data_IF_134348923440
#
_entry.id   IF_134348923440
#
_cell.length_a   1.000
_cell.length_b   1.000
_cell.length_c   1.000
_cell.angle_alpha   90.00
_cell.angle_beta   90.00
_cell.angle_gamma   90.00
#
_symmetry.space_group_name_H-M   'P 1'
#
loop_
_entity.id
_entity.type
_entity.pdbx_description
1 polymer ?
#
# COMPACT_ATOMS: atom_id res chain seq x y z
N UNK A 1 6.71 -1.77 -26.00
CA UNK A 1 7.54 -0.22 -25.41
C UNK A 1 5.92 0.04 -24.90
N UNK A 2 5.73 1.07 -23.76
CA UNK A 2 4.23 2.16 -23.55
C UNK A 2 3.91 2.21 -25.13
N UNK A 3 4.44 2.57 -25.99
CA UNK A 3 3.57 3.21 -27.45
C UNK A 3 2.62 1.63 -27.78
N UNK A 4 3.67 0.80 -28.13
CA UNK A 4 2.86 -0.38 -28.32
C UNK A 4 2.12 -0.58 -27.51
N UNK A 5 1.88 -0.71 -26.59
CA UNK A 5 0.78 -1.02 -25.65
C UNK A 5 -0.52 -0.37 -25.93
N UNK A 6 -0.05 0.85 -25.94
CA UNK A 6 -0.94 2.15 -26.06
C UNK A 6 -1.66 1.85 -27.58
N UNK A 7 -1.25 1.53 -28.50
CA UNK A 7 -1.19 1.11 -30.10
C UNK A 7 -3.12 0.23 -30.07
N UNK A 8 -2.51 -0.71 -29.04
CA UNK A 8 -3.44 -2.20 -28.73
C UNK A 8 -4.39 -1.86 -28.25
N UNK A 9 -4.46 -1.36 -26.73
CA UNK A 9 -5.49 -1.20 -26.42
C UNK A 9 -6.28 0.34 -25.81
N UNK A 10 -5.41 1.18 -26.42
CA UNK A 10 -6.23 2.57 -26.52
C UNK A 10 -6.15 3.26 -24.82
N UNK A 11 -5.33 2.67 -23.85
CA UNK A 11 -5.30 3.33 -22.40
C UNK A 11 -4.02 4.23 -22.30
N UNK A 12 -4.38 5.05 -22.26
CA UNK A 12 -4.03 6.20 -21.95
C UNK A 12 -1.99 5.77 -21.47
N UNK A 13 -1.07 6.27 -22.28
CA UNK A 13 0.34 6.26 -21.90
C UNK A 13 0.67 6.36 -20.53
N UNK A 14 0.00 7.64 -19.69
CA UNK A 14 -0.04 8.16 -18.30
C UNK A 14 0.20 6.57 -17.56
N UNK A 15 -1.21 6.21 -17.67
CA UNK A 15 -2.08 4.89 -16.86
C UNK A 15 -0.52 3.63 -17.42
N UNK A 16 -0.29 3.38 -18.19
CA UNK A 16 0.50 2.26 -18.84
C UNK A 16 2.03 2.64 -18.50
N UNK A 17 2.51 4.34 -18.01
CA UNK A 17 3.84 4.10 -17.59
C UNK A 17 3.35 4.33 -15.88
N UNK A 18 2.71 3.77 -14.93
CA UNK A 18 1.88 3.52 -13.73
C UNK A 18 2.57 1.93 -13.84
N UNK A 19 1.87 0.97 -14.54
CA UNK A 19 1.98 -0.08 -14.69
C UNK A 19 3.18 -0.11 -15.14
N UNK A 20 4.05 0.42 -15.60
CA UNK A 20 5.52 -0.21 -15.99
C UNK A 20 6.22 -0.14 -14.87
N UNK A 21 6.25 1.19 -14.37
CA UNK A 21 6.80 1.37 -13.02
C UNK A 21 6.70 0.50 -11.98
N UNK A 22 5.31 -0.29 -12.21
CA UNK A 22 4.96 -0.98 -11.00
C UNK A 22 6.25 -2.56 -10.99
N UNK A 23 5.75 -2.49 -12.61
CA UNK A 23 6.59 -4.23 -13.20
C UNK A 23 7.63 -4.08 -12.85
N UNK A 24 8.77 -2.97 -13.05
CA UNK A 24 10.16 -2.89 -12.80
C UNK A 24 10.83 -2.29 -11.62
N UNK A 25 9.56 -1.97 -10.70
CA UNK A 25 9.41 -2.87 -9.06
C UNK A 25 10.02 -3.50 -8.66
N UNK A 26 8.95 -4.82 -9.35
CA UNK A 26 8.90 -6.52 -8.96
C UNK A 26 10.05 -6.90 -9.52
N UNK A 27 10.95 -6.26 -10.88
CA UNK A 27 12.08 -7.06 -10.95
C UNK A 27 13.51 -6.89 -9.52
N UNK A 28 13.24 -6.06 -8.96
CA UNK A 28 13.80 -5.41 -7.89
C UNK A 28 13.50 -5.68 -6.41
N UNK A 29 12.38 -6.72 -6.36
CA UNK A 29 12.21 -7.50 -5.16
C UNK A 29 13.16 -8.56 -4.75
N UNK A 30 13.64 -8.89 -3.54
CA UNK A 30 14.07 -10.04 -2.91
C UNK A 30 14.24 -9.46 -1.69
N UNK A 31 14.97 -10.81 -0.80
CA UNK A 31 15.65 -11.20 0.59
C UNK A 31 15.57 -9.83 1.40
N UNK A 32 16.40 -8.78 0.88
CA UNK A 32 16.94 -7.59 0.86
C UNK A 32 15.67 -7.08 1.71
N UNK A 33 14.67 -6.72 0.89
CA UNK A 33 13.90 -5.50 1.30
C UNK A 33 12.85 -5.97 2.91
N UNK A 34 13.46 -7.63 3.03
CA UNK A 34 13.05 -7.81 4.52
C UNK A 34 13.72 -7.09 5.89
N UNK A 35 14.54 -6.31 5.31
CA UNK A 35 15.69 -5.99 6.57
C UNK A 35 15.56 -4.11 6.16
N UNK A 36 15.34 -3.79 4.95
CA UNK A 36 15.69 -2.87 4.83
C UNK A 36 14.13 -2.05 4.78
N UNK A 37 13.92 -0.99 5.63
CA UNK A 37 13.11 -0.67 5.91
C UNK A 37 12.55 0.68 4.72
N UNK A 38 13.76 0.86 4.38
CA UNK A 38 13.40 2.43 3.06
C UNK A 38 12.83 1.55 2.17
N UNK A 39 13.48 0.58 1.40
CA UNK A 39 12.89 -0.28 0.04
C UNK A 39 11.50 -1.22 0.71
N UNK A 40 10.99 -1.55 1.57
CA UNK A 40 9.62 -1.84 1.95
C UNK A 40 8.68 -1.00 2.03
N UNK A 41 9.32 0.16 2.79
CA UNK A 41 8.19 0.94 3.04
C UNK A 41 8.30 1.87 1.13
N UNK A 42 9.28 1.96 0.39
CA UNK A 42 9.23 2.27 -1.00
C UNK A 42 7.91 1.40 -1.83
N UNK A 43 7.51 -0.32 -1.62
CA UNK A 43 6.96 -1.31 -1.97
C UNK A 43 5.61 -1.00 -1.73
N UNK A 44 5.51 -1.01 -0.28
CA UNK A 44 3.59 -0.72 0.55
C UNK A 44 3.67 0.52 0.03
N UNK A 45 4.34 1.83 -0.26
CA UNK A 45 3.67 2.72 -0.85
C UNK A 45 3.37 3.12 -2.86
N UNK A 46 4.15 1.96 -3.37
CA UNK A 46 3.49 1.61 -4.74
C UNK A 46 2.03 1.02 -4.31
N UNK A 47 1.60 -0.07 -2.89
CA UNK A 47 0.49 -0.84 -3.56
C UNK A 47 0.86 -2.33 -3.40
N UNK A 48 2.02 -2.72 -3.27
CA UNK A 48 2.10 -4.15 -3.07
C UNK A 48 2.00 -4.95 -2.03
N UNK A 49 1.03 -5.94 -1.82
CA UNK A 49 0.63 -6.61 -0.49
C UNK A 49 1.57 -7.61 -0.24
N UNK A 50 1.65 -8.25 0.95
CA UNK A 50 2.63 -8.58 1.25
C UNK A 50 2.84 -10.00 1.23
N UNK A 51 1.71 -10.82 0.09
CA UNK A 51 1.42 -11.23 -0.06
C UNK A 51 2.60 -11.53 -1.87
N UNK A 52 2.04 -10.10 -2.45
CA UNK A 52 2.62 -10.37 -3.54
C UNK A 52 4.27 -9.65 -3.52
N UNK A 53 5.02 -8.99 -2.67
CA UNK A 53 6.25 -9.17 -2.27
C UNK A 53 6.61 -10.53 -2.06
N UNK A 54 6.50 -11.52 -1.22
CA UNK A 54 6.81 -12.73 -0.92
C UNK A 54 6.88 -14.02 -2.09
N UNK A 55 5.66 -13.59 -3.19
CA UNK A 55 5.38 -13.91 -4.10
C UNK A 55 6.68 -13.95 -5.06
N UNK A 56 7.13 -12.80 -5.27
CA UNK A 56 8.36 -11.91 -6.18
C UNK A 56 9.32 -12.24 -5.55
N UNK A 57 9.98 -12.23 -4.10
CA UNK A 57 11.26 -12.68 -3.61
C UNK A 57 11.62 -14.47 -4.03
N UNK A 58 10.19 -15.09 -4.16
CA UNK A 58 10.35 -16.88 -4.65
C UNK A 58 10.66 -16.51 -6.10
N UNK A 59 10.03 -16.04 -7.10
CA UNK A 59 10.28 -15.47 -8.34
C UNK A 59 11.71 -14.97 -8.87
N UNK A 60 12.23 -14.44 -7.87
CA UNK A 60 13.21 -13.74 -7.84
C UNK A 60 14.63 -14.54 -7.62
N UNK A 61 14.26 -15.32 -6.48
CA UNK A 61 15.66 -15.90 -5.80
C UNK A 61 15.60 -17.39 -5.47
N UNK A 62 14.40 -18.01 -5.91
CA UNK A 62 13.92 -19.26 -5.36
C UNK A 62 14.07 -19.43 -3.87
N UNK A 63 13.70 -18.22 -3.16
CA UNK A 63 13.81 -18.56 -1.77
C UNK A 63 11.96 -18.59 -1.17
N UNK A 64 11.78 -19.37 -0.54
CA UNK A 64 10.18 -19.50 0.30
C UNK A 64 10.00 -18.57 1.31
N UNK A 65 9.24 -17.60 1.05
CA UNK A 65 8.51 -16.51 2.29
C UNK A 65 7.34 -16.44 2.43
N UNK A 66 6.91 -16.63 3.18
CA UNK A 66 4.90 -16.18 3.42
C UNK A 66 4.99 -14.83 3.57
N UNK A 67 3.58 -14.61 3.28
CA UNK A 67 3.14 -13.62 3.49
C UNK A 67 3.05 -12.77 4.85
N UNK A 68 3.08 -14.09 5.99
CA UNK A 68 3.30 -13.73 7.21
C UNK A 68 4.72 -13.13 7.43
N UNK A 69 5.32 -14.14 7.21
CA UNK A 69 6.95 -13.25 7.26
C UNK A 69 7.48 -11.60 6.58
N UNK A 70 6.78 -11.73 5.25
CA UNK A 70 6.69 -10.45 5.11
C UNK A 70 6.12 -9.47 6.07
N UNK A 71 5.18 -9.80 6.62
CA UNK A 71 3.80 -8.71 7.82
C UNK A 71 5.08 -8.51 9.17
N UNK A 72 5.72 -9.97 9.29
CA UNK A 72 6.52 -9.62 10.89
C UNK A 72 7.70 -8.65 10.54
N UNK A 73 8.61 -8.94 9.33
CA UNK A 73 9.45 -8.08 8.68
C UNK A 73 8.81 -6.94 9.18
N UNK A 74 7.96 -6.64 8.32
CA UNK A 74 7.09 -4.77 8.23
C UNK A 74 7.00 -4.30 9.78
N UNK A 75 6.54 -5.39 10.58
CA UNK A 75 6.09 -4.89 12.07
C UNK A 75 7.80 -4.49 12.45
N UNK A 76 8.33 -5.48 12.56
CA UNK A 76 9.93 -5.23 13.37
C UNK A 76 10.16 -4.03 12.77
N UNK A 77 11.00 -3.46 11.79
CA UNK A 77 10.59 -2.06 10.71
C UNK A 77 9.47 -1.12 11.15
N UNK A 78 8.40 -1.29 12.08
CA UNK A 78 7.60 -0.09 12.05
C UNK A 78 7.50 0.06 10.88
N UNK A 79 6.90 -0.11 10.21
CA UNK A 79 6.00 0.10 8.96
C UNK A 79 4.69 -0.50 8.84
N UNK A 80 3.96 0.50 9.44
CA UNK A 80 2.27 -0.02 9.84
C UNK A 80 1.61 1.48 8.40
N UNK A 81 0.10 0.99 7.78
CA UNK A 81 -0.60 1.81 7.28
C UNK A 81 -0.82 2.91 8.16
N UNK A 82 -1.25 4.31 7.66
CA UNK A 82 -1.81 5.06 8.17
C UNK A 82 -3.01 5.47 7.91
N UNK A 83 -4.20 6.02 8.63
CA UNK A 83 -5.65 6.16 7.86
C UNK A 83 -5.77 7.62 7.70
N UNK A 84 -6.54 8.03 6.47
CA UNK A 84 -6.74 9.45 6.20
C UNK A 84 -8.01 9.37 6.46
N UNK A 85 -8.87 10.68 6.19
CA UNK A 85 -9.77 11.36 6.18
C UNK A 85 -10.13 11.94 4.67
N UNK A 86 -11.07 11.16 3.95
CA UNK A 86 -11.88 11.90 2.78
C UNK A 86 -12.47 13.11 3.52
N UNK A 87 -12.68 14.44 3.41
CA UNK A 87 -12.82 15.28 3.95
C UNK A 87 -13.15 16.72 2.71
N UNK A 88 -13.20 16.27 1.33
CA UNK A 88 -13.08 16.89 0.02
C UNK A 88 -12.67 18.44 -0.34
N UNK A 89 -11.98 18.48 0.30
CA UNK A 89 -11.22 19.73 0.24
C UNK A 89 -9.78 19.94 1.07
N UNK A 90 -8.64 18.54 0.84
CA UNK A 90 -7.39 18.64 0.82
C UNK A 90 -6.87 18.77 2.27
N UNK A 91 -7.63 18.82 3.65
CA UNK A 91 -6.98 19.05 4.50
C UNK A 91 -7.49 20.50 4.88
N UNK A 92 -8.23 21.81 3.87
CA UNK A 92 -8.22 22.82 4.55
C UNK A 92 -8.75 22.98 5.49
N UNK A 93 -10.08 22.35 5.47
CA UNK A 93 -11.44 22.15 6.61
C UNK A 93 -11.24 20.71 7.39
N UNK A 94 -11.58 20.82 9.03
CA UNK A 94 -11.74 19.53 9.24
C UNK A 94 -13.06 18.96 8.98
N UNK A 95 -13.07 17.68 8.36
CA UNK A 95 -13.88 16.57 8.62
C UNK A 95 -15.09 16.46 9.39
N UNK A 96 -16.31 16.25 9.51
CA UNK A 96 -17.18 16.07 10.81
C UNK A 96 -17.26 14.59 10.76
N UNK A 97 -16.84 13.60 9.75
CA UNK A 97 -17.46 12.39 9.23
C UNK A 97 -16.10 11.45 9.22
N UNK A 98 -15.66 10.68 9.88
CA UNK A 98 -14.59 9.75 9.46
C UNK A 98 -14.79 8.64 8.68
N UNK A 99 -14.76 8.97 7.51
CA UNK A 99 -14.83 8.24 5.91
C UNK A 99 -13.21 8.39 5.95
N UNK A 100 -12.81 6.75 6.44
CA UNK A 100 -11.06 6.91 6.14
C UNK A 100 -10.96 5.61 5.12
N UNK A 101 -9.80 6.07 4.72
CA UNK A 101 -8.91 4.98 3.35
C UNK A 101 -7.43 4.36 4.34
N UNK A 102 -6.79 3.22 4.22
CA UNK A 102 -5.51 3.30 4.63
C UNK A 102 -4.58 3.72 3.56
N UNK A 103 -3.03 4.08 3.79
CA UNK A 103 -2.04 4.60 3.16
C UNK A 103 -0.76 4.38 3.71
N UNK A 104 0.12 3.95 2.46
CA UNK A 104 1.51 4.06 3.10
C UNK A 104 2.63 5.59 2.53
N UNK A 105 1.64 6.33 2.35
CA UNK A 105 2.03 7.61 2.30
C UNK A 105 3.73 8.29 2.76
N UNK A 106 4.78 8.96 2.28
CA UNK A 106 6.07 8.98 2.76
C UNK A 106 5.36 10.45 3.59
N UNK A 107 4.48 10.93 3.77
CA UNK A 107 4.45 11.92 4.65
C UNK A 107 3.07 12.15 5.19
N UNK A 108 2.43 10.77 6.12
CA UNK A 108 1.26 10.91 6.62
C UNK A 108 1.03 12.50 7.08
N UNK A 109 -0.52 12.89 6.99
CA UNK A 109 -1.20 14.02 8.12
C UNK A 109 -0.77 13.71 9.49
N UNK A 110 -0.43 14.42 10.27
CA UNK A 110 -0.90 13.73 11.54
C UNK A 110 -1.72 13.23 12.31
N UNK A 111 -1.79 12.11 12.87
CA UNK A 111 -3.11 11.44 13.16
C UNK A 111 -4.10 11.94 13.74
N UNK A 112 -5.32 11.73 13.26
CA UNK A 112 -6.46 12.86 13.83
C UNK A 112 -6.68 12.11 15.33
N UNK A 113 -6.39 12.78 16.42
CA UNK A 113 -6.74 12.81 17.35
C UNK A 113 -8.43 12.36 17.55
N UNK A 114 -8.64 11.40 17.69
CA UNK A 114 -10.22 10.64 18.27
C UNK A 114 -10.24 11.76 18.93
N UNK A 115 -11.34 12.71 18.77
CA UNK A 115 -11.65 13.55 19.53
C UNK A 115 -13.15 12.69 20.55
N UNK A 116 -13.26 11.71 20.13
CA UNK A 116 -14.22 10.61 21.15
C UNK A 116 -13.18 9.21 20.84
N UNK A 117 -12.09 9.04 21.31
CA UNK A 117 -11.96 8.11 22.34
C UNK A 117 -12.41 7.33 23.30
N UNK A 118 -13.72 7.38 23.53
CA UNK A 118 -14.62 6.57 24.01
C UNK A 118 -13.85 5.02 24.48
N UNK A 119 -13.69 5.16 25.76
CA UNK A 119 -13.47 3.84 25.56
C UNK A 119 -13.92 2.66 26.26
N UNK A 120 -15.19 2.99 24.76
CA UNK A 120 -16.60 1.77 24.58
C UNK A 120 -16.25 0.61 23.62
N UNK A 121 -16.69 -0.60 24.01
CA UNK A 121 -16.27 -1.82 23.21
C UNK A 121 -16.70 -1.86 21.53
N UNK A 122 -15.89 -2.17 20.49
CA UNK A 122 -16.71 -1.40 18.93
C UNK A 122 -16.88 -2.70 18.89
N UNK A 123 -17.43 -2.75 17.42
CA UNK A 123 -18.33 -3.96 17.19
C UNK A 123 -17.65 -4.05 15.22
N UNK A 124 -16.81 -4.45 14.72
CA UNK A 124 -16.28 -4.39 13.35
C UNK A 124 -17.45 -5.32 12.60
N UNK A 125 -17.96 -4.36 11.38
CA UNK A 125 -18.76 -5.14 10.64
C UNK A 125 -18.29 -5.36 9.36
N UNK A 126 -18.39 -6.84 8.46
CA UNK A 126 -17.26 -7.01 7.18
C UNK A 126 -18.60 -7.05 6.31
N UNK A 127 -18.39 -6.01 5.56
CA UNK A 127 -18.83 -6.23 4.13
C UNK A 127 -18.34 -7.30 3.26
N UNK A 128 -19.50 -7.98 1.88
CA UNK A 128 -19.03 -9.18 1.24
C UNK A 128 -18.33 -8.29 -0.12
N UNK A 129 -18.04 -6.95 -0.29
CA UNK A 129 -16.98 -6.65 -1.60
C UNK A 129 -18.11 -6.57 -2.39
N UNK A 130 -17.44 -6.27 -4.05
CA UNK A 130 -18.04 -5.95 -5.59
C UNK A 130 -19.28 -7.32 -5.28
N UNK A 131 -20.40 -7.42 -6.14
CA UNK A 131 -21.45 -7.95 -6.25
C UNK A 131 -21.05 -8.92 -7.62
#
# INVERSE_FOLDING_TARGET
SVDEVFELCQIDKWFLSQIQKLVKAEEGINSSVLTDAKKLRGLKNLGFSDARIAAKIKENENLEVSPFEVELARSNLQIAPNFEEVDTCAAEFLSLTPYLYSTYAPNPLPPIENKQEKQEKKILIIGSGPN
#
